data_IF_564881511686
#
_entry.id   IF_564881511686
#
_cell.length_a   1.000
_cell.length_b   1.000
_cell.length_c   1.000
_cell.angle_alpha   90.00
_cell.angle_beta   90.00
_cell.angle_gamma   90.00
#
_symmetry.space_group_name_H-M   'P 1'
#
loop_
_entity.id
_entity.type
_entity.pdbx_description
1 polymer ?
#
# COMPACT_ATOMS: atom_id res chain seq x y z
N UNK A 1 -22.23 19.16 6.23
CA UNK A 1 -21.44 17.49 6.35
C UNK A 1 -20.58 18.04 6.96
N UNK A 2 -20.06 17.24 8.18
CA UNK A 2 -18.64 17.24 8.93
C UNK A 2 -17.83 16.35 8.02
N UNK A 3 -16.62 16.89 7.78
CA UNK A 3 -15.46 16.07 6.88
C UNK A 3 -15.49 15.32 7.90
N UNK A 4 -15.23 14.10 6.99
CA UNK A 4 -15.22 12.36 7.48
C UNK A 4 -13.84 12.50 8.30
N UNK A 5 -12.92 11.70 8.77
CA UNK A 5 -11.88 11.34 9.11
C UNK A 5 -10.98 10.89 8.17
N UNK A 6 -10.04 11.94 7.19
CA UNK A 6 -9.24 11.43 6.63
C UNK A 6 -7.80 10.18 7.06
N UNK A 7 -7.96 9.77 5.73
CA UNK A 7 -6.66 7.76 6.12
C UNK A 7 -5.76 8.06 5.06
N UNK A 8 -4.65 7.85 5.36
CA UNK A 8 -4.10 7.26 3.89
C UNK A 8 -3.48 5.80 4.08
N UNK A 9 -4.01 5.00 2.88
CA UNK A 9 -4.08 3.98 2.76
C UNK A 9 -2.28 3.88 1.72
N UNK A 10 -1.76 2.66 2.08
CA UNK A 10 0.31 2.90 1.63
C UNK A 10 0.31 1.33 1.37
N UNK A 11 0.68 1.42 0.40
CA UNK A 11 1.51 -0.16 -0.58
C UNK A 11 2.66 -0.17 -0.95
N UNK A 12 3.58 -0.82 -0.76
CA UNK A 12 4.82 -0.93 -1.24
C UNK A 12 5.48 -2.24 -2.15
N UNK A 13 5.40 -2.16 -3.67
CA UNK A 13 6.20 -3.24 -3.88
C UNK A 13 7.60 -3.15 -3.78
N UNK A 14 7.94 -4.37 -3.50
CA UNK A 14 9.56 -3.83 -2.80
C UNK A 14 10.41 -5.42 -3.49
N UNK A 15 12.24 -5.04 -3.85
CA UNK A 15 12.74 -6.29 -4.58
C UNK A 15 12.62 -7.44 -3.89
N UNK A 16 12.00 -7.96 -2.49
CA UNK A 16 11.73 -9.16 -1.68
C UNK A 16 13.52 -9.53 -1.47
N UNK A 17 13.64 -10.78 -0.54
CA UNK A 17 14.64 -10.98 0.10
C UNK A 17 15.95 -11.40 -0.74
N UNK A 18 17.00 -11.07 -0.65
CA UNK A 18 17.79 -11.21 -1.65
C UNK A 18 19.28 -11.28 -0.41
N UNK A 19 20.02 -12.65 -0.45
CA UNK A 19 21.17 -13.12 0.45
C UNK A 19 22.45 -11.58 0.39
N UNK A 20 22.00 -10.82 1.39
CA UNK A 20 23.58 -9.62 1.26
C UNK A 20 23.14 -8.33 0.78
N UNK A 21 21.84 -8.44 0.49
CA UNK A 21 20.84 -7.18 0.10
C UNK A 21 19.81 -6.99 1.16
N UNK A 22 19.40 -5.39 1.55
CA UNK A 22 18.23 -5.29 2.10
C UNK A 22 17.34 -5.45 1.29
N UNK A 23 16.18 -5.49 1.81
CA UNK A 23 15.27 -5.38 0.64
C UNK A 23 14.57 -3.84 0.78
N UNK A 24 14.35 -3.57 -0.23
CA UNK A 24 13.84 -2.10 -0.76
C UNK A 24 12.36 -1.42 -1.48
N UNK A 25 11.92 -0.82 -1.15
CA UNK A 25 11.02 -0.40 -2.05
C UNK A 25 11.10 0.17 -3.28
N UNK A 26 10.42 -0.33 -4.56
CA UNK A 26 10.85 -0.22 -5.94
C UNK A 26 9.59 0.51 -6.42
N UNK A 27 8.47 0.26 -5.88
CA UNK A 27 6.97 1.63 -6.29
C UNK A 27 6.26 1.60 -4.89
N UNK A 28 5.83 3.08 -4.62
CA UNK A 28 4.83 2.78 -3.94
C UNK A 28 3.54 3.31 -3.97
N UNK A 29 2.78 3.48 -3.72
CA UNK A 29 0.93 3.88 -3.89
C UNK A 29 0.71 4.24 -2.96
N UNK A 30 0.27 5.55 -2.75
CA UNK A 30 -0.90 6.04 -1.68
C UNK A 30 -2.06 6.77 -2.31
N UNK A 31 -3.06 6.80 -1.24
CA UNK A 31 -4.65 6.65 -1.77
C UNK A 31 -4.88 7.71 -0.45
N UNK A 32 -5.09 8.93 -0.22
CA UNK A 32 -6.32 9.12 0.76
C UNK A 32 -7.96 9.15 0.70
N UNK A 33 -8.75 8.54 1.60
CA UNK A 33 -9.56 8.36 1.77
C UNK A 33 -10.66 8.99 2.57
N UNK A 34 -11.54 8.44 3.03
CA UNK A 34 -12.87 8.40 3.97
C UNK A 34 -13.58 7.67 4.41
N UNK A 35 -14.25 7.22 4.93
CA UNK A 35 -15.32 6.33 4.97
C UNK A 35 -15.98 5.68 3.91
N UNK A 36 -16.17 6.76 2.90
CA UNK A 36 -17.38 6.79 1.60
C UNK A 36 -16.73 7.33 0.49
N UNK A 37 -15.47 8.11 0.44
CA UNK A 37 -14.95 8.57 -1.13
C UNK A 37 -13.18 8.01 -0.99
N UNK A 38 -12.67 7.83 -1.77
CA UNK A 38 -11.35 7.41 -2.10
C UNK A 38 -11.04 8.73 -3.12
N UNK A 39 -9.96 9.43 -2.53
CA UNK A 39 -9.23 10.44 -3.37
C UNK A 39 -7.54 10.85 -3.68
N UNK A 40 -6.99 11.33 -4.26
CA UNK A 40 -5.78 12.43 -3.58
C UNK A 40 -4.59 10.90 -3.64
N UNK A 41 -5.18 9.69 -5.02
CA UNK A 41 -4.25 8.77 -5.44
C UNK A 41 -3.15 9.25 -5.92
N UNK A 42 -1.86 8.36 -5.33
CA UNK A 42 -0.17 8.73 -5.77
C UNK A 42 0.59 7.55 -6.14
N UNK A 43 1.10 7.77 -7.31
CA UNK A 43 1.96 6.26 -6.96
C UNK A 43 3.65 7.16 -7.81
N UNK A 44 4.28 6.10 -7.44
CA UNK A 44 6.02 6.41 -8.23
C UNK A 44 6.86 5.44 -8.16
N UNK A 45 7.33 5.07 -9.07
CA UNK A 45 8.60 4.28 -9.20
C UNK A 45 9.36 4.67 -8.39
N UNK A 46 10.52 4.17 -7.61
CA UNK A 46 11.65 4.44 -7.15
C UNK A 46 13.10 3.68 -7.83
N UNK A 47 14.26 4.23 -7.93
CA UNK A 47 15.65 4.17 -8.65
C UNK A 47 15.84 3.07 -7.08
N UNK A 48 16.48 1.41 -7.12
CA UNK A 48 16.84 0.91 -6.12
C UNK A 48 18.50 0.23 -5.95
N UNK A 49 19.13 1.27 -7.26
CA UNK A 49 20.33 0.45 -7.36
C UNK A 49 20.50 -0.85 -8.27
N UNK A 50 21.65 -0.83 -8.42
CA UNK A 50 21.83 -2.42 -9.43
C UNK A 50 21.38 -3.51 -8.57
N UNK A 51 20.69 -3.70 -7.57
CA UNK A 51 20.47 -4.57 -6.62
C UNK A 51 19.91 -5.52 -7.65
N UNK A 52 20.15 -7.16 -7.30
CA UNK A 52 19.31 -8.13 -7.30
C UNK A 52 17.79 -7.97 -6.88
N UNK A 53 16.67 -8.32 -7.65
CA UNK A 53 15.43 -8.51 -7.17
C UNK A 53 15.48 -10.05 -7.05
N UNK A 54 14.61 -10.48 -6.19
CA UNK A 54 14.17 -11.70 -5.84
C UNK A 54 13.66 -12.21 -6.85
N UNK A 55 13.58 -13.43 -7.44
CA UNK A 55 12.82 -13.71 -8.43
C UNK A 55 11.47 -14.03 -8.43
N UNK A 56 11.25 -14.36 -7.42
CA UNK A 56 10.22 -14.75 -6.62
C UNK A 56 9.02 -13.43 -5.83
N UNK A 57 9.92 -12.30 -6.10
CA UNK A 57 8.84 -10.95 -5.58
C UNK A 57 7.64 -11.23 -6.85
N UNK A 58 6.66 -10.50 -6.02
CA UNK A 58 5.01 -10.14 -6.89
C UNK A 58 5.84 -9.06 -7.50
N UNK A 59 4.68 -8.62 -8.41
CA UNK A 59 4.88 -7.25 -9.15
C UNK A 59 5.85 -7.35 -10.53
N UNK A 60 5.92 -6.14 -11.10
CA UNK A 60 5.68 -5.86 -12.92
C UNK A 60 7.61 -5.72 -12.55
N UNK A 61 8.07 -5.36 -11.50
CA UNK A 61 9.52 -5.28 -11.47
C UNK A 61 10.27 -5.53 -13.01
N UNK A 62 9.94 -6.42 -13.71
CA UNK A 62 11.29 -6.93 -14.31
C UNK A 62 10.95 -6.75 -15.47
N UNK A 63 9.34 -6.20 -15.83
CA UNK A 63 8.94 -5.84 -17.18
C UNK A 63 9.80 -3.80 -17.05
N UNK A 64 9.61 -3.22 -15.52
CA UNK A 64 10.25 -1.57 -15.72
C UNK A 64 10.91 -1.45 -15.22
N UNK A 65 12.13 -2.69 -15.38
CA UNK A 65 13.62 -1.99 -15.21
C UNK A 65 14.18 -0.92 -15.53
N UNK A 66 14.06 -0.80 -16.76
CA UNK A 66 14.30 0.68 -17.63
C UNK A 66 14.36 2.40 -17.01
N UNK A 67 12.54 1.80 -16.87
CA UNK A 67 11.74 2.77 -15.91
C UNK A 67 12.48 3.24 -14.13
N UNK A 68 13.06 2.33 -14.02
CA UNK A 68 13.33 1.99 -12.30
C UNK A 68 14.39 2.74 -12.32
N UNK A 69 15.52 2.51 -13.58
CA UNK A 69 16.85 3.47 -13.82
C UNK A 69 16.87 4.80 -13.51
N UNK A 70 16.00 5.17 -14.47
CA UNK A 70 15.53 6.85 -14.49
C UNK A 70 14.66 7.47 -13.59
N UNK A 71 14.06 6.76 -12.62
CA UNK A 71 13.43 7.04 -11.29
C UNK A 71 13.86 7.82 -10.34
N UNK A 72 13.47 8.48 -9.08
CA UNK A 72 13.88 9.23 -8.71
C UNK A 72 14.42 8.43 -7.08
N UNK A 73 15.48 9.07 -6.68
CA UNK A 73 15.76 8.28 -5.11
C UNK A 73 14.74 8.27 -4.03
N UNK A 74 14.90 8.07 -3.19
CA UNK A 74 13.51 7.67 -2.01
C UNK A 74 13.51 9.30 -1.25
N UNK A 75 14.95 9.64 -1.44
CA UNK A 75 15.41 11.28 -0.35
C UNK A 75 14.56 12.13 -1.55
N UNK A 76 14.74 12.43 -2.92
CA UNK A 76 13.91 13.08 -3.82
C UNK A 76 12.72 13.27 -4.01
N UNK A 77 12.20 11.84 -3.58
CA UNK A 77 10.36 11.52 -3.30
C UNK A 77 9.99 12.07 -2.19
N UNK A 78 10.83 12.47 -1.37
CA UNK A 78 10.87 12.17 0.45
C UNK A 78 9.98 13.45 0.55
N UNK A 79 10.26 14.58 0.10
CA UNK A 79 9.60 16.48 -0.35
C UNK A 79 8.38 16.22 -0.70
N UNK A 80 7.75 15.03 -1.89
CA UNK A 80 6.76 14.89 -2.58
C UNK A 80 5.34 14.00 -1.40
N UNK A 81 6.37 13.06 -0.83
CA UNK A 81 5.70 12.11 -0.07
C UNK A 81 5.40 12.52 1.26
N UNK A 82 5.94 12.96 1.77
CA UNK A 82 5.77 13.66 3.14
C UNK A 82 4.65 13.83 3.94
N UNK A 83 4.39 14.77 3.27
CA UNK A 83 2.85 15.59 3.76
C UNK A 83 1.91 14.77 3.41
N UNK A 84 1.89 13.33 2.72
CA UNK A 84 0.72 12.33 3.01
C UNK A 84 0.91 11.16 3.71
N UNK A 85 1.91 11.64 4.44
CA UNK A 85 2.18 10.53 5.65
C UNK A 85 2.61 11.03 6.77
N UNK A 86 3.21 12.19 6.93
CA UNK A 86 3.59 12.73 8.16
C UNK A 86 2.11 13.18 8.98
N UNK A 87 1.92 12.68 9.88
CA UNK A 87 0.56 13.77 11.00
C UNK A 87 -0.50 12.62 10.48
N UNK A 88 -0.37 11.58 9.42
CA UNK A 88 -1.89 10.49 8.78
C UNK A 88 -1.71 9.88 9.53
N UNK A 89 -3.20 9.08 9.80
CA UNK A 89 -3.34 7.83 10.05
C UNK A 89 -2.85 6.86 8.92
N UNK A 90 -2.32 5.60 9.16
CA UNK A 90 -1.99 4.97 7.63
C UNK A 90 -2.26 3.96 7.69
N UNK A 91 -3.11 3.28 6.91
CA UNK A 91 -3.65 2.10 6.98
C UNK A 91 -2.92 0.92 5.64
N UNK A 92 -3.00 0.04 6.05
CA UNK A 92 -2.18 -1.00 5.19
C UNK A 92 -2.67 -2.40 5.31
N UNK A 93 -2.55 -3.26 4.37
CA UNK A 93 -2.79 -5.25 4.72
C UNK A 93 -1.25 -5.20 4.96
N UNK A 94 -1.23 -5.72 6.32
CA UNK A 94 -0.12 -6.45 6.73
C UNK A 94 0.93 -4.76 6.94
N UNK A 95 0.65 -4.48 8.07
CA UNK A 95 1.63 -3.13 8.04
C UNK A 95 3.15 -3.92 8.55
N UNK A 96 3.49 -4.42 8.42
CA UNK A 96 4.80 -4.68 9.02
C UNK A 96 6.28 -4.40 8.00
N UNK A 97 5.61 -4.32 6.37
CA UNK A 97 6.71 -4.07 5.18
C UNK A 97 6.59 -2.46 5.26
N UNK A 98 4.96 -1.95 5.44
CA UNK A 98 5.39 -0.52 4.91
C UNK A 98 5.88 0.39 6.43
N UNK A 99 6.08 -0.33 7.71
CA UNK A 99 6.31 0.33 8.59
C UNK A 99 7.61 0.27 8.30
N UNK A 100 8.16 -0.51 8.09
CA UNK A 100 9.81 -0.89 7.74
C UNK A 100 10.33 0.06 6.76
N UNK A 101 10.22 -0.51 5.79
CA UNK A 101 10.05 0.33 4.56
C UNK A 101 10.34 1.97 4.92
N UNK A 102 9.48 2.85 5.52
CA UNK A 102 8.79 3.87 6.41
C UNK A 102 10.18 4.50 6.96
N UNK A 103 10.49 3.36 7.89
CA UNK A 103 11.64 3.36 9.42
C UNK A 103 13.17 3.83 8.50
N UNK A 104 12.84 3.03 7.68
CA UNK A 104 14.11 2.86 6.24
C UNK A 104 14.88 4.15 5.85
N UNK A 105 13.50 4.47 5.01
CA UNK A 105 13.98 5.84 4.47
C UNK A 105 13.81 7.29 5.24
N UNK A 106 13.08 7.56 6.40
CA UNK A 106 13.02 8.53 7.40
C UNK A 106 13.21 8.24 8.74
N UNK A 107 14.13 7.79 9.35
CA UNK A 107 14.30 7.23 10.52
C UNK A 107 14.02 8.35 11.65
N UNK A 108 14.32 9.53 11.28
CA UNK A 108 13.89 10.77 12.18
C UNK A 108 12.42 11.21 12.31
N UNK A 109 11.77 10.17 11.85
CA UNK A 109 10.38 10.77 11.29
C UNK A 109 9.05 9.73 12.21
N UNK A 110 8.33 10.71 12.90
CA UNK A 110 7.52 9.30 13.95
C UNK A 110 6.29 9.48 13.00
N UNK A 111 5.70 7.71 12.49
CA UNK A 111 4.82 8.03 11.51
C UNK A 111 3.53 7.97 12.77
N UNK A 112 2.53 8.17 12.42
CA UNK A 112 1.03 8.48 13.66
C UNK A 112 0.44 6.64 13.16
N UNK A 113 -0.93 7.00 13.74
CA UNK A 113 -1.47 5.80 14.30
C UNK A 113 -1.20 5.00 12.72
N UNK A 114 -1.63 3.70 12.97
CA UNK A 114 -1.62 2.11 12.02
C UNK A 114 -2.88 1.61 11.53
N UNK A 115 -3.85 1.91 10.84
CA UNK A 115 -4.73 0.63 10.68
C UNK A 115 -4.11 -0.88 9.91
N UNK A 116 -4.40 -1.72 10.68
CA UNK A 116 -3.73 -2.92 9.87
C UNK A 116 -5.13 -3.48 9.45
N UNK A 117 -5.77 -3.79 8.28
CA UNK A 117 -6.89 -4.16 7.56
C UNK A 117 -6.27 -6.03 8.11
N UNK A 118 -5.37 -6.32 7.76
CA UNK A 118 -5.15 -8.11 8.13
C UNK A 118 -5.66 -8.73 9.19
N UNK A 119 -5.16 -7.78 10.15
CA UNK A 119 -5.79 -8.20 11.75
C UNK A 119 -7.05 -7.90 11.44
N UNK A 120 -8.04 -6.46 11.28
CA UNK A 120 -9.10 -6.53 11.59
C UNK A 120 -9.57 -7.66 10.49
N UNK A 121 -9.59 -7.75 9.13
CA UNK A 121 -9.80 -8.90 8.55
C UNK A 121 -10.33 -9.91 9.50
N UNK A 122 -9.35 -10.45 9.96
CA UNK A 122 -8.84 -11.64 11.04
C UNK A 122 -10.08 -11.59 12.18
N UNK A 123 -10.41 -10.31 12.53
CA UNK A 123 -11.40 -10.43 13.54
C UNK A 123 -12.95 -10.03 12.99
N UNK A 124 -12.85 -9.96 12.44
CA UNK A 124 -14.41 -9.72 11.63
C UNK A 124 -14.95 -11.00 10.46
N UNK A 125 -14.19 -11.47 9.91
CA UNK A 125 -13.96 -13.03 9.35
C UNK A 125 -13.29 -14.50 9.84
N UNK A 126 -14.09 -14.69 10.79
CA UNK A 126 -13.14 -15.72 11.10
C UNK A 126 -13.58 -16.96 10.56
N UNK A 127 -11.97 -17.88 10.51
CA UNK A 127 -12.65 -19.17 9.71
C UNK A 127 -11.96 -18.89 7.93
N UNK A 128 -11.91 -18.37 7.25
CA UNK A 128 -11.43 -17.87 6.25
C UNK A 128 -10.33 -18.80 5.38
N UNK A 129 -10.37 -19.32 4.60
CA UNK A 129 -8.88 -20.20 4.45
C UNK A 129 -7.34 -19.37 3.65
N UNK A 130 -8.01 -17.94 3.80
CA UNK A 130 -7.17 -17.22 3.59
C UNK A 130 -7.41 -15.69 3.52
N UNK A 131 -6.48 -14.85 3.95
CA UNK A 131 -6.92 -13.38 4.38
C UNK A 131 -5.88 -12.82 3.35
N UNK A 132 -5.32 -12.92 2.36
CA UNK A 132 -4.52 -12.23 1.33
C UNK A 132 -5.19 -11.04 1.13
N UNK A 133 -4.76 -9.94 0.66
CA UNK A 133 -5.72 -8.53 0.27
C UNK A 133 -6.26 -9.04 -0.98
N UNK A 134 -6.04 -9.68 -2.27
CA UNK A 134 -6.56 -10.37 -2.97
C UNK A 134 -7.57 -11.60 -2.87
N UNK A 135 -7.43 -12.15 -1.85
CA UNK A 135 -8.41 -13.31 -1.86
C UNK A 135 -9.72 -12.51 -1.21
N UNK A 136 -9.07 -11.66 -0.33
CA UNK A 136 -10.78 -10.87 -0.06
C UNK A 136 -11.52 -10.29 -0.84
N UNK A 137 -10.59 -9.24 -1.37
CA UNK A 137 -11.46 -8.59 -2.60
C UNK A 137 -12.20 -9.48 -3.43
N UNK A 138 -12.00 -10.62 -3.62
CA UNK A 138 -12.35 -11.54 -4.95
C UNK A 138 -13.42 -11.94 -3.31
N UNK A 139 -13.52 -12.42 -2.81
CA UNK A 139 -14.52 -13.22 -1.42
C UNK A 139 -15.03 -12.21 -0.99
N UNK A 140 -15.45 -11.00 -0.92
CA UNK A 140 -16.07 -9.99 -0.97
C UNK A 140 -16.43 -8.95 -1.51
N UNK A 141 -16.11 -9.58 -3.20
CA UNK A 141 -16.99 -9.00 -4.54
C UNK A 141 -16.98 -7.17 -4.40
N UNK A 142 -15.24 -7.18 -3.94
CA UNK A 142 -15.09 -5.59 -4.13
C UNK A 142 -14.22 -4.93 -5.56
N UNK A 143 -14.03 -6.08 -6.15
CA UNK A 143 -12.81 -6.06 -7.46
C UNK A 143 -13.87 -4.74 -8.11
N UNK A 144 -14.53 -5.11 -8.48
CA UNK A 144 -15.42 -3.76 -9.86
C UNK A 144 -15.59 -2.18 -9.08
N UNK A 145 -15.35 -2.15 -7.46
CA UNK A 145 -15.48 -1.00 -7.39
C UNK A 145 -14.32 -0.65 -7.07
N UNK A 146 -12.77 -1.38 -6.96
CA UNK A 146 -11.63 -0.79 -7.05
C UNK A 146 -11.07 -0.85 -8.54
N UNK A 147 -11.71 -1.72 -9.31
CA UNK A 147 -11.30 -1.56 -10.81
C UNK A 147 -11.63 -0.34 -11.40
N UNK A 148 -12.77 0.47 -10.87
CA UNK A 148 -13.67 1.99 -11.50
C UNK A 148 -12.89 2.52 -10.87
N UNK A 149 -11.67 2.90 -9.33
CA UNK A 149 -11.57 3.62 -8.76
C UNK A 149 -9.91 3.68 -9.42
N UNK A 150 -9.24 2.76 -10.03
CA UNK A 150 -8.20 1.99 -10.41
C UNK A 150 -8.01 1.00 -11.82
N UNK A 151 -8.21 1.94 -12.61
CA UNK A 151 -8.42 1.20 -14.32
C UNK A 151 -7.03 0.82 -14.51
N UNK A 152 -7.13 -0.69 -15.11
CA UNK A 152 -6.23 -0.67 -15.67
C UNK A 152 -5.03 -1.18 -14.85
N UNK A 153 -4.90 -1.67 -13.98
CA UNK A 153 -4.17 -2.10 -12.82
C UNK A 153 -4.68 -3.58 -12.36
N UNK A 154 -3.67 -4.35 -11.82
CA UNK A 154 -4.23 -5.50 -11.03
C UNK A 154 -3.52 -5.41 -9.33
N UNK A 155 -3.90 -6.68 -8.85
CA UNK A 155 -2.41 -7.14 -7.64
C UNK A 155 -1.31 -7.32 -7.80
N UNK A 156 -0.60 -6.80 -6.86
CA UNK A 156 0.91 -6.41 -7.14
C UNK A 156 1.13 -5.21 -7.95
N UNK A 157 0.48 -4.70 -7.80
CA UNK A 157 0.70 -3.08 -8.35
C UNK A 157 0.38 -1.92 -7.10
N UNK A 158 1.39 -1.00 -6.61
CA UNK A 158 1.10 -0.34 -5.13
C UNK A 158 0.02 0.32 -5.00
N UNK A 159 -0.18 1.26 -6.48
CA UNK A 159 -1.40 1.77 -5.96
C UNK A 159 -2.48 1.00 -5.95
N UNK A 160 -2.45 -0.10 -6.55
CA UNK A 160 -3.86 -0.59 -6.73
C UNK A 160 -3.97 -1.56 -5.26
N UNK A 161 -2.85 -1.72 -4.99
CA UNK A 161 -3.46 -2.54 -3.58
C UNK A 161 -3.54 -1.85 -2.09
N UNK A 162 -2.58 -0.21 -2.18
CA UNK A 162 -3.87 0.75 -2.04
C UNK A 162 -4.50 1.05 -1.58
N UNK A 163 -5.29 1.06 -2.85
CA UNK A 163 -6.65 1.74 -3.26
C UNK A 163 -7.40 0.11 -2.73
N UNK A 164 -7.50 -1.16 -2.77
CA UNK A 164 -8.01 -1.74 -2.36
C UNK A 164 -7.79 -2.39 -1.06
N UNK A 165 -6.89 -1.53 -0.13
CA UNK A 165 -6.84 -1.92 1.15
C UNK A 165 -8.18 -0.57 1.48
N UNK A 166 -7.58 0.43 0.95
CA UNK A 166 -8.59 1.75 1.43
C UNK A 166 -10.29 1.40 1.46
N UNK A 167 -10.89 0.47 0.01
CA UNK A 167 -11.08 -0.11 -0.24
C UNK A 167 -12.75 -1.04 0.38
N UNK A 168 -11.21 -2.07 1.17
CA UNK A 168 -11.27 -2.72 2.40
C UNK A 168 -12.19 -2.56 3.49
N UNK A 169 -11.55 -1.21 3.86
CA UNK A 169 -11.69 -0.89 5.42
C UNK A 169 -12.86 -0.37 5.47
N UNK A 170 -13.01 0.87 4.53
CA UNK A 170 -14.34 1.13 4.08
C UNK A 170 -15.61 -0.21 3.82
N UNK A 171 -15.53 -1.07 3.66
CA UNK A 171 -16.25 -1.57 3.55
C UNK A 171 -16.22 -2.65 5.15
N UNK A 172 -15.11 -2.32 5.89
CA UNK A 172 -14.84 -3.23 7.11
C UNK A 172 -16.04 -2.31 8.16
N UNK A 173 -15.70 -0.87 8.05
CA UNK A 173 -16.18 0.09 8.93
C UNK A 173 -17.47 0.08 8.40
N UNK A 174 -18.33 -0.27 7.48
CA UNK A 174 -19.76 -0.42 6.74
C UNK A 174 -20.66 -1.54 7.59
N UNK A 175 -19.87 -2.09 8.05
CA UNK A 175 -20.69 -3.38 8.69
C UNK A 175 -21.78 -2.92 9.70
N UNK A 176 -22.68 -3.79 10.09
CA UNK A 176 -23.36 -3.43 11.53
C UNK A 176 -22.42 -3.69 12.70
N UNK A 177 -21.89 -2.18 13.60
CA UNK A 177 -21.87 -2.78 14.88
C UNK A 177 -20.21 -2.08 14.73
N UNK A 178 -19.91 -1.28 13.62
CA UNK A 178 -18.78 -0.76 13.63
C UNK A 178 -18.78 0.97 13.94
#
# INVERSE_FOLDING_TARGET
MEAGIELTAIDFETTGSVRGYKNQPWQIGLVTFTSTDVFNQYESLRYVGDRPFNKYAPGRHSQLREELKQSPSLAELWQEISPRLVGRILVAHNIGTERTMLKQAAPMHRFGFWIDTLALSRCVWKGLSSYALEDLIVILQLKGKIDMLCPNREAHDALYDAVACAVLLQHIVSLPGW
#
